data_IF_833562888722
#
_entry.id   IF_833562888722
#
_cell.length_a   1.000
_cell.length_b   1.000
_cell.length_c   1.000
_cell.angle_alpha   90.00
_cell.angle_beta   90.00
_cell.angle_gamma   90.00
#
_symmetry.space_group_name_H-M   'P 1'
#
loop_
_entity.id
_entity.type
_entity.pdbx_description
1 polymer ?
#
# COMPACT_ATOMS: atom_id res chain seq x y z
N UNK A 1 -71.83 36.81 44.56
CA UNK A 1 -71.49 37.32 43.45
C UNK A 1 -71.81 36.02 42.41
N UNK A 2 -72.77 36.37 41.56
CA UNK A 2 -72.91 35.03 40.61
C UNK A 2 -72.51 34.56 39.85
N UNK A 3 -72.12 33.27 39.81
CA UNK A 3 -70.77 32.92 38.75
C UNK A 3 -71.71 32.06 37.58
N UNK A 4 -71.59 33.12 36.45
CA UNK A 4 -72.43 32.28 35.04
C UNK A 4 -71.14 32.22 33.96
N UNK A 5 -71.28 30.74 33.31
CA UNK A 5 -70.61 30.09 32.42
C UNK A 5 -71.24 30.60 30.88
N UNK A 6 -70.54 31.28 30.06
CA UNK A 6 -70.89 32.09 28.93
C UNK A 6 -70.81 30.70 27.95
N UNK A 7 -70.17 29.58 27.97
CA UNK A 7 -70.07 28.17 26.77
C UNK A 7 -71.45 27.43 27.51
N UNK A 8 -72.18 27.68 28.34
CA UNK A 8 -73.30 26.61 28.73
C UNK A 8 -74.43 27.63 29.36
N UNK A 9 -74.55 28.74 29.55
CA UNK A 9 -75.70 29.68 30.13
C UNK A 9 -75.58 29.25 31.32
N UNK A 10 -75.04 28.64 32.10
CA UNK A 10 -75.04 27.83 33.59
C UNK A 10 -74.97 29.02 34.33
N UNK A 11 -75.53 28.95 35.33
CA UNK A 11 -75.80 30.61 36.58
C UNK A 11 -75.49 29.45 37.99
N UNK A 12 -74.88 30.11 38.82
CA UNK A 12 -75.03 29.69 40.08
C UNK A 12 -74.33 30.32 41.35
N UNK A 13 -74.94 30.46 42.28
CA UNK A 13 -74.44 31.84 43.63
C UNK A 13 -73.41 31.33 44.80
N UNK A 14 -73.22 29.80 44.38
CA UNK A 14 -72.19 28.77 45.07
C UNK A 14 -71.04 28.91 44.08
N UNK A 15 -69.94 29.04 44.63
CA UNK A 15 -68.83 28.96 43.68
C UNK A 15 -68.18 27.84 43.82
N UNK A 16 -68.14 26.35 44.93
CA UNK A 16 -68.02 25.42 45.08
C UNK A 16 -69.06 24.56 44.11
N UNK A 17 -70.27 24.69 43.37
CA UNK A 17 -71.00 24.21 42.41
C UNK A 17 -70.25 24.66 40.84
N UNK A 18 -70.25 25.66 40.90
CA UNK A 18 -69.76 26.47 39.40
C UNK A 18 -67.81 25.54 39.04
N UNK A 19 -67.07 25.71 40.10
CA UNK A 19 -66.13 24.75 40.35
C UNK A 19 -66.12 23.39 39.98
N UNK A 20 -67.41 22.52 40.60
CA UNK A 20 -67.58 21.53 39.97
C UNK A 20 -68.17 21.12 38.56
N UNK A 21 -68.97 22.33 38.15
CA UNK A 21 -69.56 22.33 37.02
C UNK A 21 -68.40 22.42 35.65
N UNK A 22 -67.49 23.13 36.14
CA UNK A 22 -66.13 23.82 35.08
C UNK A 22 -65.35 21.94 35.22
N UNK A 23 -65.27 21.35 35.92
CA UNK A 23 -64.97 20.16 35.77
C UNK A 23 -65.43 18.79 35.12
N UNK A 24 -67.25 19.13 34.74
CA UNK A 24 -68.09 17.88 34.60
C UNK A 24 -67.99 17.68 32.93
N UNK A 25 -67.91 16.75 32.50
CA UNK A 25 -67.55 16.03 31.17
C UNK A 25 -68.59 16.30 30.36
N UNK A 26 -69.35 17.08 30.59
CA UNK A 26 -70.59 18.16 29.91
C UNK A 26 -69.57 19.53 29.37
N UNK A 27 -69.35 20.34 30.84
CA UNK A 27 -68.65 21.06 30.07
C UNK A 27 -67.45 21.41 29.61
N UNK A 28 -67.01 20.21 29.09
CA UNK A 28 -65.59 20.12 28.91
C UNK A 28 -65.81 19.84 27.22
N UNK A 29 -67.15 19.11 27.21
CA UNK A 29 -67.36 18.89 25.22
C UNK A 29 -67.69 19.88 24.90
N UNK A 30 -68.66 20.88 25.93
CA UNK A 30 -69.03 22.16 25.06
C UNK A 30 -68.24 22.92 24.78
N UNK A 31 -66.91 23.43 25.80
CA UNK A 31 -65.67 24.40 26.01
C UNK A 31 -64.84 24.16 24.81
N UNK A 32 -64.77 22.39 24.28
CA UNK A 32 -63.89 22.27 23.63
C UNK A 32 -64.55 22.53 21.96
N UNK A 33 -65.79 22.70 21.90
CA UNK A 33 -66.74 23.26 20.77
C UNK A 33 -66.54 24.51 20.94
N UNK A 34 -66.56 25.42 21.66
CA UNK A 34 -66.69 26.72 21.95
C UNK A 34 -65.80 27.14 21.23
N UNK A 35 -64.08 26.91 21.33
CA UNK A 35 -62.98 27.64 21.36
C UNK A 35 -62.67 26.75 19.92
N UNK A 36 -63.15 26.21 19.44
CA UNK A 36 -63.33 25.58 18.24
C UNK A 36 -63.73 26.52 17.05
N UNK A 37 -65.08 27.45 17.48
CA UNK A 37 -65.84 28.07 17.17
C UNK A 37 -65.16 29.83 17.08
N UNK A 38 -64.91 29.95 18.29
CA UNK A 38 -64.27 31.33 18.51
C UNK A 38 -62.78 31.38 17.48
N UNK A 39 -61.93 30.19 17.04
CA UNK A 39 -60.98 30.45 16.24
C UNK A 39 -61.22 30.69 14.77
N UNK A 40 -62.40 30.27 14.06
CA UNK A 40 -63.13 30.50 13.39
C UNK A 40 -63.50 32.12 13.01
N UNK A 41 -63.76 32.84 14.38
CA UNK A 41 -64.25 34.65 14.21
C UNK A 41 -62.86 35.16 14.88
N UNK A 42 -61.89 35.19 13.63
CA UNK A 42 -60.56 36.04 13.87
C UNK A 42 -60.72 37.56 14.79
N UNK A 43 -60.29 37.38 15.93
CA UNK A 43 -60.57 38.94 16.32
C UNK A 43 -58.77 38.78 17.60
N UNK A 44 -57.57 38.72 16.85
CA UNK A 44 -56.40 38.88 18.10
C UNK A 44 -55.78 39.89 17.46
N UNK A 45 -55.15 40.81 18.26
CA UNK A 45 -54.51 42.09 17.52
C UNK A 45 -52.84 41.58 17.32
N UNK A 46 -51.99 42.01 16.52
CA UNK A 46 -50.94 41.83 16.10
C UNK A 46 -49.88 41.71 17.56
N UNK A 47 -49.36 40.80 18.03
CA UNK A 47 -48.27 40.51 18.89
C UNK A 47 -47.05 41.55 18.47
N UNK A 48 -46.26 42.52 18.90
CA UNK A 48 -45.12 42.69 18.65
C UNK A 48 -44.15 41.52 18.25
N UNK A 49 -43.40 41.58 18.11
CA UNK A 49 -42.35 40.26 17.69
C UNK A 49 -40.72 41.22 18.11
N UNK A 50 -40.37 40.34 19.46
CA UNK A 50 -39.49 40.83 20.04
C UNK A 50 -38.03 39.94 20.06
N UNK A 51 -36.48 40.63 19.79
CA UNK A 51 -35.38 39.84 19.83
C UNK A 51 -35.12 39.50 21.17
N UNK A 52 -34.94 37.91 21.46
CA UNK A 52 -34.25 37.70 23.14
C UNK A 52 -33.14 38.41 23.56
N UNK A 53 -32.56 38.19 22.23
CA UNK A 53 -30.99 38.53 22.29
C UNK A 53 -30.64 40.39 22.81
N UNK A 54 -31.14 41.38 22.00
CA UNK A 54 -30.95 42.69 21.97
C UNK A 54 -31.88 43.57 21.84
N UNK A 55 -33.30 43.14 22.39
CA UNK A 55 -34.59 43.71 22.70
C UNK A 55 -35.42 44.50 21.79
N UNK A 56 -34.67 44.42 20.60
CA UNK A 56 -35.57 44.97 19.59
C UNK A 56 -36.90 44.62 18.92
N UNK A 57 -37.84 45.26 18.71
CA UNK A 57 -38.84 44.87 18.31
C UNK A 57 -38.99 45.17 16.39
N UNK A 58 -39.94 44.33 16.28
CA UNK A 58 -40.22 43.54 14.46
C UNK A 58 -41.81 43.38 14.42
N UNK A 59 -41.99 44.16 13.60
CA UNK A 59 -43.11 44.31 12.79
C UNK A 59 -43.56 42.83 12.38
N UNK A 60 -42.33 42.05 12.23
CA UNK A 60 -43.26 39.71 11.33
C UNK A 60 -42.18 39.24 11.89
N UNK A 61 -42.51 38.32 12.17
CA UNK A 61 -41.55 37.47 12.80
C UNK A 61 -40.31 36.80 12.04
N UNK A 62 -41.02 36.51 10.53
CA UNK A 62 -39.60 36.91 9.67
C UNK A 62 -38.50 37.86 9.38
N UNK A 63 -38.92 39.25 10.15
CA UNK A 63 -37.95 40.30 9.95
C UNK A 63 -36.51 39.96 11.80
N UNK A 64 -37.58 39.06 12.58
CA UNK A 64 -36.95 38.65 13.88
C UNK A 64 -36.35 37.63 13.47
N UNK A 65 -36.35 36.86 12.74
CA UNK A 65 -36.00 35.58 12.64
C UNK A 65 -34.70 36.19 11.44
N UNK A 66 -34.79 36.66 10.45
CA UNK A 66 -33.38 37.51 9.84
C UNK A 66 -32.91 38.29 10.54
N UNK A 67 -32.54 38.93 11.45
CA UNK A 67 -32.39 39.50 12.64
C UNK A 67 -31.10 38.79 13.41
N UNK A 68 -31.79 37.99 14.25
CA UNK A 68 -31.50 36.77 15.01
C UNK A 68 -30.13 35.97 13.90
N UNK A 69 -30.49 35.85 12.68
CA UNK A 69 -29.59 34.81 12.10
C UNK A 69 -28.19 35.70 11.20
N UNK A 70 -29.09 37.16 10.63
CA UNK A 70 -27.86 37.88 10.34
C UNK A 70 -27.07 39.03 10.69
N UNK A 71 -27.78 39.42 11.91
CA UNK A 71 -27.63 40.62 12.02
C UNK A 71 -27.44 40.58 13.95
N UNK A 72 -27.86 40.09 14.57
CA UNK A 72 -27.77 40.19 16.17
C UNK A 72 -26.23 39.82 16.52
N UNK A 73 -25.94 41.08 16.81
CA UNK A 73 -24.36 41.15 17.11
C UNK A 73 -24.11 40.40 18.62
N UNK A 74 -25.67 39.99 19.11
CA UNK A 74 -25.11 39.20 20.72
C UNK A 74 -25.79 37.56 20.42
N UNK A 75 -26.03 36.85 19.55
CA UNK A 75 -26.41 35.71 19.06
C UNK A 75 -25.15 35.11 19.06
N UNK A 76 -24.14 35.58 19.42
CA UNK A 76 -22.62 34.46 19.09
C UNK A 76 -22.11 33.64 20.65
N UNK A 77 -23.23 33.72 20.97
CA UNK A 77 -22.63 32.92 22.46
C UNK A 77 -23.11 31.83 23.06
N UNK A 78 -24.30 31.43 22.41
CA UNK A 78 -24.82 29.97 22.72
C UNK A 78 -24.61 29.28 21.71
N UNK A 79 -23.98 29.34 20.73
CA UNK A 79 -23.82 28.94 19.05
C UNK A 79 -22.37 28.16 19.38
N UNK A 80 -21.49 28.81 20.01
CA UNK A 80 -19.81 28.45 20.22
C UNK A 80 -19.80 27.80 21.34
N UNK A 81 -21.15 27.97 22.63
CA UNK A 81 -21.07 26.90 23.60
C UNK A 81 -21.74 25.52 23.29
N UNK A 82 -22.58 25.28 21.90
CA UNK A 82 -23.30 24.30 21.66
C UNK A 82 -21.58 23.36 20.96
N UNK A 83 -21.46 24.51 20.09
CA UNK A 83 -19.88 23.84 19.19
C UNK A 83 -19.08 23.28 20.13
N UNK A 84 -18.29 23.74 21.05
CA UNK A 84 -17.78 23.09 22.49
C UNK A 84 -18.51 21.95 22.87
N UNK A 85 -19.51 21.69 23.26
CA UNK A 85 -20.34 20.95 24.13
C UNK A 85 -19.93 19.63 22.95
N UNK A 86 -20.40 19.90 21.81
CA UNK A 86 -20.20 18.76 20.46
C UNK A 86 -18.38 18.06 20.63
N UNK A 87 -17.99 19.08 20.63
CA UNK A 87 -15.98 19.17 20.24
C UNK A 87 -15.57 18.02 21.60
N UNK A 88 -16.11 18.23 22.94
CA UNK A 88 -15.68 17.54 24.00
C UNK A 88 -16.83 16.21 23.71
N UNK A 89 -18.12 16.40 23.71
CA UNK A 89 -18.49 14.70 23.14
C UNK A 89 -17.82 14.22 22.15
N UNK A 90 -17.11 14.49 20.70
CA UNK A 90 -16.39 13.63 20.02
C UNK A 90 -15.03 13.41 20.61
N UNK A 91 -14.47 14.03 21.25
CA UNK A 91 -13.12 14.16 21.94
C UNK A 91 -13.39 12.59 22.99
N UNK A 92 -14.37 12.52 24.17
CA UNK A 92 -14.89 11.58 24.42
C UNK A 92 -14.93 10.11 23.90
N UNK A 93 -15.74 10.43 22.80
CA UNK A 93 -15.79 8.91 22.22
C UNK A 93 -14.60 8.76 21.23
N UNK A 94 -13.91 9.68 20.68
CA UNK A 94 -12.35 9.06 20.29
C UNK A 94 -11.54 8.53 20.67
N UNK A 95 -11.45 9.00 22.47
CA UNK A 95 -10.64 8.49 23.52
C UNK A 95 -10.96 6.80 23.85
N UNK A 96 -12.34 6.69 23.76
CA UNK A 96 -13.00 5.51 23.90
C UNK A 96 -12.88 4.94 23.21
N UNK A 97 -12.37 4.82 21.47
CA UNK A 97 -12.14 4.17 20.73
C UNK A 97 -10.75 4.07 20.38
N UNK A 98 -9.93 4.80 21.20
CA UNK A 98 -8.09 4.98 21.11
C UNK A 98 -7.76 3.85 22.28
N UNK A 99 -8.81 3.64 23.44
CA UNK A 99 -8.57 2.60 24.38
C UNK A 99 -9.03 1.24 24.02
N UNK A 100 -10.08 1.38 23.05
CA UNK A 100 -10.31 0.02 22.45
C UNK A 100 -9.38 -0.77 21.89
N UNK A 101 -8.92 0.06 20.92
CA UNK A 101 -7.91 -0.54 20.04
C UNK A 101 -6.61 -0.56 20.02
N UNK A 102 -6.29 0.32 22.07
CA UNK A 102 -5.12 0.07 22.11
C UNK A 102 -5.10 -1.19 23.29
N UNK A 103 -6.40 -1.59 23.69
CA UNK A 103 -6.16 -3.05 24.15
C UNK A 103 -6.41 -4.18 23.25
N UNK A 104 -6.71 -3.87 21.75
CA UNK A 104 -6.22 -4.81 20.89
C UNK A 104 -4.96 -5.52 20.18
N UNK A 105 -4.28 -4.05 20.28
CA UNK A 105 -2.21 -3.74 20.54
C UNK A 105 -2.53 -4.98 20.93
N UNK A 106 -2.55 -4.60 22.46
CA UNK A 106 -1.93 -5.25 23.66
C UNK A 106 -1.88 -6.90 23.30
N UNK A 107 -3.43 -7.30 22.93
CA UNK A 107 -3.86 -8.91 22.93
C UNK A 107 -2.90 -9.58 21.66
N UNK A 108 -2.34 -8.61 20.19
CA UNK A 108 -1.82 -9.01 19.13
C UNK A 108 -0.33 -9.32 19.49
N UNK A 109 0.08 -7.85 19.86
CA UNK A 109 1.66 -7.98 20.44
C UNK A 109 1.74 -9.41 21.97
N UNK A 110 1.36 -9.89 22.87
CA UNK A 110 1.32 -11.15 23.17
C UNK A 110 1.18 -11.99 22.81
N UNK A 111 0.47 -12.37 21.70
CA UNK A 111 0.81 -13.39 20.34
C UNK A 111 2.30 -13.11 19.65
N UNK A 112 2.36 -12.49 19.49
CA UNK A 112 3.88 -12.46 18.60
C UNK A 112 5.06 -12.37 19.77
N UNK A 113 5.32 -12.37 20.57
CA UNK A 113 5.99 -12.26 21.75
C UNK A 113 6.33 -14.28 21.59
N UNK A 114 5.68 -15.05 20.96
CA UNK A 114 5.53 -16.43 21.48
C UNK A 114 6.56 -17.25 20.61
N UNK A 115 7.53 -16.53 19.55
CA UNK A 115 7.63 -17.23 18.20
C UNK A 115 9.17 -16.45 17.89
N UNK A 116 9.74 -16.07 18.81
CA UNK A 116 11.33 -16.16 18.85
C UNK A 116 12.23 -17.87 18.64
N UNK A 117 12.48 -18.41 17.94
CA UNK A 117 13.25 -19.75 18.28
C UNK A 117 13.70 -19.74 17.04
N UNK A 118 13.44 -18.84 15.95
CA UNK A 118 14.41 -19.23 14.77
C UNK A 118 15.84 -18.64 15.15
N UNK A 119 16.85 -19.01 15.37
CA UNK A 119 18.15 -19.05 15.66
C UNK A 119 18.45 -19.37 13.76
N UNK A 120 18.33 -17.93 12.81
CA UNK A 120 19.11 -17.91 12.15
C UNK A 120 20.08 -17.60 11.96
N UNK A 121 21.15 -18.79 12.32
CA UNK A 121 22.56 -17.65 12.64
C UNK A 121 23.07 -17.26 10.63
N UNK A 122 22.44 -15.91 10.63
CA UNK A 122 22.51 -15.17 9.84
C UNK A 122 24.75 -15.29 9.59
N UNK A 123 25.00 -16.54 9.04
CA UNK A 123 26.25 -16.42 8.94
C UNK A 123 26.14 -15.43 7.28
N UNK A 124 26.43 -14.02 7.48
CA UNK A 124 27.20 -13.33 6.81
C UNK A 124 28.29 -13.74 6.10
N UNK A 125 28.45 -14.30 5.29
CA UNK A 125 29.84 -14.18 4.70
C UNK A 125 29.43 -13.54 3.16
N UNK A 126 30.13 -12.18 3.74
CA UNK A 126 30.12 -10.90 2.79
C UNK A 126 31.42 -11.51 1.75
N UNK A 127 31.09 -12.02 1.09
CA UNK A 127 32.14 -12.31 0.13
C UNK A 127 31.70 -11.21 -1.02
N UNK A 128 32.93 -10.29 -1.42
CA UNK A 128 32.90 -9.10 -2.06
C UNK A 128 33.00 -9.93 -3.56
N UNK A 129 31.66 -8.94 -4.58
CA UNK A 129 32.00 -9.65 -5.86
C UNK A 129 33.41 -9.19 -6.43
N UNK A 130 33.66 -9.67 -7.29
CA UNK A 130 34.70 -9.61 -8.23
C UNK A 130 34.39 -8.46 -9.59
N UNK A 131 35.27 -7.67 -9.97
CA UNK A 131 34.93 -6.76 -11.24
C UNK A 131 34.76 -8.32 -12.45
N UNK A 132 33.93 -7.72 -13.16
CA UNK A 132 34.11 -8.39 -14.31
C UNK A 132 35.34 -8.95 -15.11
N UNK A 133 35.99 -7.20 -15.13
CA UNK A 133 37.46 -7.45 -15.88
C UNK A 133 38.33 -8.25 -14.98
N UNK A 134 37.94 -8.55 -13.43
CA UNK A 134 38.65 -8.90 -12.95
C UNK A 134 38.33 -10.32 -12.22
N UNK A 135 37.79 -10.91 -13.11
CA UNK A 135 37.44 -12.46 -12.99
C UNK A 135 38.69 -13.05 -12.53
N UNK A 136 38.38 -13.79 -11.26
CA UNK A 136 39.23 -14.57 -11.03
C UNK A 136 39.42 -16.17 -11.70
N UNK A 137 40.51 -16.75 -12.32
CA UNK A 137 40.99 -17.80 -12.96
C UNK A 137 41.62 -18.60 -12.24
N UNK A 138 42.20 -18.18 -11.45
CA UNK A 138 42.96 -18.88 -10.83
C UNK A 138 42.66 -20.42 -10.32
N UNK A 139 41.30 -20.60 -9.78
CA UNK A 139 40.95 -21.88 -9.74
C UNK A 139 40.67 -23.08 -10.38
N UNK A 140 41.19 -22.33 -12.16
CA UNK A 140 40.65 -23.29 -12.98
C UNK A 140 41.84 -24.14 -13.25
N UNK A 141 41.68 -25.72 -13.36
CA UNK A 141 42.44 -26.67 -12.96
C UNK A 141 42.51 -26.94 -14.46
N UNK A 142 43.66 -27.79 -15.10
CA UNK A 142 44.06 -28.16 -16.17
C UNK A 142 42.23 -29.68 -16.75
N UNK A 143 42.28 -30.23 -15.63
CA UNK A 143 41.33 -31.07 -15.98
C UNK A 143 39.79 -30.24 -16.16
N UNK A 144 39.78 -29.31 -15.84
CA UNK A 144 38.19 -28.44 -16.26
C UNK A 144 38.63 -27.84 -17.44
N UNK A 145 39.89 -27.53 -18.18
CA UNK A 145 39.93 -27.28 -19.52
C UNK A 145 39.54 -28.74 -20.46
N UNK A 146 40.34 -29.52 -19.97
CA UNK A 146 40.07 -30.76 -20.99
C UNK A 146 38.44 -31.19 -20.36
N UNK A 147 37.52 -31.48 -19.29
CA UNK A 147 36.57 -31.60 -19.09
C UNK A 147 35.55 -30.81 -20.09
N UNK A 148 35.96 -29.53 -20.46
CA UNK A 148 34.93 -28.34 -21.38
C UNK A 148 35.50 -28.84 -22.50
N UNK A 149 36.43 -29.40 -22.86
CA UNK A 149 36.82 -29.61 -24.57
C UNK A 149 35.75 -30.70 -24.81
N UNK A 150 36.44 -31.63 -23.98
CA UNK A 150 35.25 -32.99 -24.22
C UNK A 150 33.88 -32.97 -24.38
N UNK A 151 33.65 -31.67 -24.49
CA UNK A 151 31.82 -31.52 -24.40
C UNK A 151 31.86 -30.88 -25.81
N UNK A 152 32.48 -30.64 -26.47
CA UNK A 152 32.78 -30.40 -28.00
C UNK A 152 31.74 -28.79 -28.06
N UNK A 153 30.49 -29.08 -28.67
CA UNK A 153 29.35 -27.41 -29.01
C UNK A 153 29.06 -27.09 -27.81
N UNK A 154 28.89 -27.65 -26.37
CA UNK A 154 29.18 -26.97 -25.73
C UNK A 154 30.42 -26.26 -24.90
N UNK A 155 31.45 -26.44 -25.44
CA UNK A 155 33.14 -26.23 -24.60
C UNK A 155 32.38 -25.10 -23.84
N UNK A 156 32.16 -23.56 -24.90
CA UNK A 156 32.23 -22.66 -24.25
C UNK A 156 31.14 -22.30 -23.07
N UNK A 157 30.01 -22.56 -23.29
CA UNK A 157 28.78 -22.99 -22.49
C UNK A 157 29.77 -23.43 -20.96
N UNK A 158 30.29 -24.57 -20.81
CA UNK A 158 30.89 -24.91 -19.56
C UNK A 158 31.72 -24.49 -19.47
N UNK A 159 32.43 -23.44 -20.05
CA UNK A 159 33.74 -22.61 -19.56
C UNK A 159 33.09 -21.42 -18.93
N UNK A 160 31.58 -20.89 -19.42
CA UNK A 160 31.69 -19.97 -18.46
C UNK A 160 30.86 -20.27 -17.10
N UNK A 161 30.13 -21.58 -17.46
CA UNK A 161 29.41 -22.18 -16.20
C UNK A 161 31.02 -22.41 -15.12
N UNK A 162 32.09 -22.62 -15.33
CA UNK A 162 32.86 -22.75 -14.54
C UNK A 162 33.56 -21.16 -14.13
N UNK A 163 33.61 -20.56 -14.73
CA UNK A 163 34.25 -19.22 -14.76
C UNK A 163 33.38 -18.28 -13.55
N UNK A 164 32.50 -18.19 -13.78
CA UNK A 164 31.11 -17.81 -13.69
C UNK A 164 30.02 -17.88 -12.10
N UNK A 165 29.79 -18.94 -12.61
CA UNK A 165 28.81 -19.61 -11.58
C UNK A 165 29.35 -21.15 -10.69
N UNK A 166 30.30 -20.60 -10.70
CA UNK A 166 30.84 -21.74 -9.66
C UNK A 166 30.97 -21.46 -8.04
N UNK A 167 29.80 -22.64 -7.80
CA UNK A 167 29.52 -22.63 -6.10
C UNK A 167 30.76 -22.63 -5.04
N UNK A 168 32.10 -22.77 -5.59
CA UNK A 168 32.95 -22.66 -4.73
C UNK A 168 33.91 -21.24 -4.69
N UNK A 169 33.57 -20.44 -5.93
CA UNK A 169 34.42 -18.96 -6.17
C UNK A 169 32.55 -18.21 -6.61
N UNK A 170 32.20 -17.95 -5.34
CA UNK A 170 30.60 -16.78 -5.76
C UNK A 170 31.07 -15.62 -5.97
N UNK A 171 32.37 -14.82 -5.80
CA UNK A 171 32.87 -13.95 -5.75
C UNK A 171 32.62 -13.88 -7.47
N UNK A 172 33.27 -14.84 -8.59
CA UNK A 172 33.20 -14.81 -9.66
C UNK A 172 31.80 -14.54 -10.42
N UNK A 173 30.41 -14.41 -9.50
CA UNK A 173 29.53 -14.16 -10.22
C UNK A 173 28.87 -12.90 -10.71
N UNK A 174 29.56 -12.37 -11.47
CA UNK A 174 29.86 -10.90 -11.63
C UNK A 174 28.74 -10.31 -12.97
N UNK A 175 28.15 -11.10 -13.84
CA UNK A 175 27.36 -11.14 -14.94
C UNK A 175 26.47 -12.26 -14.24
N UNK A 176 25.04 -11.53 -15.18
CA UNK A 176 23.60 -12.60 -15.23
C UNK A 176 22.86 -11.75 -16.03
N UNK A 177 21.59 -12.36 -16.51
CA UNK A 177 20.32 -11.51 -17.55
C UNK A 177 18.96 -11.16 -16.05
N UNK A 178 18.81 -10.21 -16.03
CA UNK A 178 17.63 -9.88 -15.15
C UNK A 178 15.97 -9.71 -15.32
N UNK A 179 16.00 -9.78 -16.98
CA UNK A 179 14.93 -10.26 -17.86
C UNK A 179 14.99 -10.65 -19.04
N UNK A 180 14.48 -11.76 -19.86
CA UNK A 180 14.84 -12.42 -20.81
C UNK A 180 14.36 -11.82 -21.81
N UNK A 181 13.17 -10.85 -22.03
CA UNK A 181 12.90 -9.77 -23.08
C UNK A 181 13.70 -8.47 -22.97
N UNK A 182 14.44 -8.60 -21.92
CA UNK A 182 15.18 -7.57 -22.59
C UNK A 182 16.61 -7.24 -23.32
N UNK A 183 16.89 -6.43 -23.90
CA UNK A 183 18.08 -6.11 -24.99
C UNK A 183 19.32 -5.98 -24.23
N UNK A 184 19.64 -6.02 -22.53
CA UNK A 184 20.52 -5.64 -21.68
C UNK A 184 20.61 -7.09 -20.90
N UNK A 185 22.00 -6.85 -20.12
CA UNK A 185 22.41 -7.71 -19.50
C UNK A 185 23.19 -6.82 -18.35
N UNK A 186 23.02 -7.23 -17.31
CA UNK A 186 24.13 -6.31 -15.81
C UNK A 186 25.17 -7.16 -15.93
N UNK A 187 26.09 -6.62 -15.71
CA UNK A 187 27.48 -6.45 -15.46
C UNK A 187 28.41 -6.24 -14.53
N UNK A 188 28.90 -6.57 -13.50
CA UNK A 188 29.49 -5.86 -11.59
C UNK A 188 30.49 -5.17 -12.20
N UNK A 189 31.07 -4.06 -12.19
CA UNK A 189 32.55 -3.11 -12.46
C UNK A 189 33.55 -3.30 -11.42
N UNK A 190 32.77 -3.98 -10.20
CA UNK A 190 33.46 -3.58 -8.77
C UNK A 190 32.79 -2.86 -7.70
N UNK A 191 32.12 -2.09 -8.48
CA UNK A 191 31.54 -0.77 -7.26
C UNK A 191 29.96 -1.24 -8.05
N UNK A 192 29.28 -0.92 -9.31
CA UNK A 192 27.95 -1.12 -9.33
C UNK A 192 27.22 -2.25 -10.26
N UNK A 193 26.15 -2.15 -10.55
CA UNK A 193 26.18 -2.85 -11.72
C UNK A 193 25.48 -2.33 -13.08
N UNK A 194 26.11 -2.26 -14.02
CA UNK A 194 26.07 -2.14 -15.63
C UNK A 194 25.43 -2.73 -16.06
N UNK A 195 24.51 -2.26 -17.04
CA UNK A 195 23.70 -2.34 -17.99
C UNK A 195 24.82 -2.59 -19.38
N UNK A 196 25.00 -3.29 -20.27
CA UNK A 196 25.56 -3.95 -21.32
C UNK A 196 24.49 -4.65 -22.25
N UNK A 197 24.73 -4.60 -23.42
CA UNK A 197 24.16 -4.69 -24.66
C UNK A 197 24.26 -6.14 -24.58
N UNK A 198 22.75 -7.00 -24.35
CA UNK A 198 22.72 -8.48 -24.04
C UNK A 198 23.36 -9.29 -25.42
N UNK A 199 23.44 -9.41 -26.70
CA UNK A 199 24.12 -9.61 -27.60
C UNK A 199 25.39 -9.23 -27.65
N UNK A 200 25.97 -7.89 -28.08
CA UNK A 200 27.45 -7.95 -27.80
C UNK A 200 28.31 -8.35 -26.78
N UNK A 201 27.54 -8.14 -25.47
CA UNK A 201 28.47 -8.97 -24.42
C UNK A 201 29.05 -10.43 -24.51
N UNK A 202 27.47 -10.74 -24.92
CA UNK A 202 27.22 -12.14 -25.28
C UNK A 202 28.24 -12.98 -25.98
N UNK A 203 28.67 -12.67 -27.18
CA UNK A 203 29.02 -12.63 -28.35
C UNK A 203 30.54 -12.45 -27.81
N UNK A 204 30.80 -11.57 -27.50
CA UNK A 204 32.48 -10.67 -26.54
C UNK A 204 32.81 -11.75 -25.69
N UNK A 205 31.74 -12.29 -24.48
CA UNK A 205 31.83 -13.77 -23.59
C UNK A 205 32.10 -15.08 -24.18
N UNK A 206 31.93 -14.77 -25.40
CA UNK A 206 31.84 -16.69 -26.30
C UNK A 206 33.26 -16.53 -26.93
N UNK A 207 33.58 -15.47 -26.94
CA UNK A 207 34.77 -15.40 -28.39
C UNK A 207 36.24 -15.20 -27.42
N UNK A 208 35.88 -14.99 -25.71
CA UNK A 208 36.78 -14.39 -25.23
C UNK A 208 37.12 -15.75 -24.47
N UNK A 209 36.02 -16.66 -23.96
CA UNK A 209 36.30 -17.89 -23.97
C UNK A 209 36.68 -19.22 -24.57
N UNK A 210 36.22 -18.84 -25.59
CA UNK A 210 37.13 -19.96 -27.13
C UNK A 210 38.16 -19.85 -27.27
N UNK A 211 38.81 -18.34 -27.18
CA UNK A 211 40.17 -18.00 -27.06
C UNK A 211 40.94 -18.63 -25.77
N UNK A 212 40.61 -18.52 -24.79
CA UNK A 212 41.07 -19.53 -23.62
C UNK A 212 41.36 -20.74 -23.68
N UNK A 213 40.12 -21.08 -24.16
CA UNK A 213 40.23 -22.76 -24.35
C UNK A 213 41.55 -22.67 -25.53
N UNK A 214 41.42 -22.28 -26.75
CA UNK A 214 42.65 -22.15 -27.88
C UNK A 214 44.39 -22.03 -27.36
N UNK A 215 44.34 -21.20 -26.54
CA UNK A 215 45.37 -20.75 -25.63
C UNK A 215 46.06 -22.33 -24.95
N UNK A 216 45.39 -22.36 -24.33
CA UNK A 216 45.41 -23.77 -23.04
C UNK A 216 45.49 -24.79 -23.84
N UNK A 217 44.33 -25.24 -25.02
CA UNK A 217 45.09 -26.43 -26.16
C UNK A 217 46.80 -26.13 -27.12
N UNK A 218 46.96 -25.11 -27.44
CA UNK A 218 48.10 -24.83 -27.89
C UNK A 218 49.33 -25.24 -26.95
N UNK A 219 49.11 -24.93 -25.05
CA UNK A 219 50.00 -25.13 -24.49
C UNK A 219 49.87 -26.57 -23.92
N UNK A 220 49.16 -27.04 -24.27
CA UNK A 220 48.90 -28.49 -23.61
C UNK A 220 48.21 -29.64 -24.49
N UNK A 221 49.57 -29.80 -25.91
CA UNK A 221 49.27 -30.57 -27.08
C UNK A 221 48.77 -31.78 -26.91
N UNK A 222 47.44 -32.20 -27.24
CA UNK A 222 46.32 -33.28 -26.72
C UNK A 222 45.78 -33.43 -28.05
N UNK A 223 46.22 -34.56 -28.75
CA UNK A 223 45.79 -34.98 -30.08
C UNK A 223 43.92 -35.00 -29.83
N UNK A 224 43.48 -35.71 -29.05
CA UNK A 224 42.06 -36.37 -28.55
C UNK A 224 41.42 -34.90 -28.62
N UNK A 225 42.32 -33.96 -27.83
CA UNK A 225 40.97 -32.72 -27.28
C UNK A 225 41.13 -31.62 -28.92
N UNK A 226 42.40 -31.62 -29.64
CA UNK A 226 42.51 -30.83 -30.59
C UNK A 226 41.32 -31.56 -31.75
N UNK A 227 41.42 -32.63 -31.95
CA UNK A 227 40.17 -33.26 -32.78
C UNK A 227 39.14 -32.84 -32.44
N UNK A 228 38.55 -33.18 -31.15
CA UNK A 228 37.50 -32.49 -30.71
C UNK A 228 37.25 -31.36 -30.85
N UNK A 229 37.98 -30.13 -30.21
CA UNK A 229 38.25 -28.55 -30.61
C UNK A 229 37.86 -28.64 -32.30
N UNK A 230 38.54 -28.81 -32.66
CA UNK A 230 37.97 -28.83 -34.65
C UNK A 230 36.80 -28.94 -34.76
N UNK A 231 36.19 -30.06 -34.48
CA UNK A 231 35.12 -31.08 -34.51
C UNK A 231 33.66 -29.62 -34.05
N UNK A 232 34.28 -29.02 -32.90
CA UNK A 232 33.52 -27.87 -32.33
C UNK A 232 33.19 -26.87 -33.54
N UNK A 233 34.55 -26.37 -33.83
CA UNK A 233 34.98 -24.84 -34.89
C UNK A 233 34.40 -25.59 -36.08
N UNK A 234 34.37 -26.84 -36.66
CA UNK A 234 33.32 -27.41 -37.83
C UNK A 234 31.76 -27.30 -37.43
N UNK A 235 31.23 -27.58 -36.39
CA UNK A 235 29.71 -27.24 -36.25
C UNK A 235 29.64 -25.90 -35.86
N UNK A 236 30.86 -24.70 -35.15
CA UNK A 236 29.94 -23.64 -34.92
C UNK A 236 29.93 -22.84 -36.60
N UNK A 237 30.33 -23.62 -37.82
CA UNK A 237 30.02 -22.71 -38.92
C UNK A 237 28.49 -23.16 -39.12
N UNK A 238 27.76 -23.86 -39.11
CA UNK A 238 26.19 -24.58 -38.99
C UNK A 238 25.57 -23.18 -37.54
N UNK A 239 25.48 -22.18 -38.30
CA UNK A 239 24.28 -21.07 -37.66
C UNK A 239 23.52 -21.59 -36.55
N UNK A 240 22.55 -22.95 -37.02
CA UNK A 240 21.81 -23.05 -36.28
C UNK A 240 21.98 -23.60 -35.00
N UNK A 241 23.17 -24.42 -34.95
CA UNK A 241 23.94 -24.88 -33.62
C UNK A 241 24.44 -24.12 -32.93
N UNK A 242 25.17 -23.12 -33.12
CA UNK A 242 25.60 -21.91 -32.67
C UNK A 242 24.38 -20.86 -31.77
N UNK A 243 23.44 -20.77 -32.85
CA UNK A 243 22.22 -19.88 -32.43
C UNK A 243 21.63 -20.74 -30.47
N UNK A 244 21.52 -21.95 -30.99
CA UNK A 244 20.95 -22.95 -29.77
C UNK A 244 22.01 -22.77 -29.14
N UNK A 245 23.45 -22.93 -28.81
CA UNK A 245 24.23 -22.98 -27.59
C UNK A 245 24.07 -21.55 -27.26
N UNK A 246 24.25 -20.33 -28.45
CA UNK A 246 24.16 -19.12 -27.59
C UNK A 246 22.64 -18.77 -26.70
N UNK A 247 21.15 -19.71 -26.96
CA UNK A 247 20.30 -19.64 -26.20
C UNK A 247 20.21 -20.23 -25.14
N UNK A 248 21.14 -21.17 -25.10
CA UNK A 248 20.81 -22.06 -23.86
C UNK A 248 21.92 -21.58 -22.70
N UNK A 249 23.04 -20.73 -23.20
CA UNK A 249 24.32 -19.77 -22.32
C UNK A 249 23.07 -18.42 -21.78
N UNK A 250 22.48 -18.18 -22.46
CA UNK A 250 21.49 -17.09 -21.98
C UNK A 250 20.27 -17.57 -20.79
N UNK A 251 19.63 -18.91 -21.29
CA UNK A 251 19.02 -19.35 -20.40
C UNK A 251 19.47 -19.82 -19.05
N UNK A 252 20.98 -20.36 -19.03
CA UNK A 252 21.56 -19.85 -18.13
C UNK A 252 21.93 -18.95 -17.02
N UNK A 253 22.34 -18.21 -17.90
CA UNK A 253 22.99 -16.84 -17.40
C UNK A 253 21.53 -16.05 -16.38
N UNK A 254 19.91 -16.33 -16.96
CA UNK A 254 19.04 -16.05 -16.26
C UNK A 254 19.01 -16.62 -15.14
N UNK A 255 18.99 -18.01 -15.07
CA UNK A 255 18.60 -18.73 -14.61
C UNK A 255 19.34 -19.34 -13.06
N UNK A 256 20.62 -18.83 -13.60
CA UNK A 256 21.72 -19.09 -12.36
C UNK A 256 21.55 -17.79 -12.12
N UNK A 257 21.62 -16.68 -12.48
CA UNK A 257 21.16 -14.90 -11.94
C UNK A 257 19.60 -14.88 -10.62
N UNK A 258 19.50 -15.97 -10.56
CA UNK A 258 18.48 -15.84 -10.00
C UNK A 258 19.33 -15.88 -8.55
N UNK A 259 20.38 -16.66 -8.49
CA UNK A 259 20.95 -17.47 -7.27
C UNK A 259 22.42 -16.18 -6.94
N UNK A 260 22.47 -14.62 -8.08
CA UNK A 260 23.15 -14.09 -7.48
C UNK A 260 22.74 -12.66 -6.43
N UNK A 261 21.48 -12.57 -6.87
CA UNK A 261 20.86 -11.21 -6.84
C UNK A 261 19.94 -11.31 -5.42
N UNK A 262 20.47 -10.83 -4.47
CA UNK A 262 19.91 -10.42 -2.63
C UNK A 262 18.43 -10.08 -2.86
N UNK A 263 17.83 -9.69 -3.76
CA UNK A 263 16.46 -8.85 -3.67
C UNK A 263 15.80 -9.31 -4.44
N UNK A 264 14.77 -9.99 -4.18
CA UNK A 264 12.98 -10.48 -4.93
C UNK A 264 12.45 -9.31 -5.69
N UNK A 265 12.82 -8.02 -4.59
CA UNK A 265 11.96 -7.41 -5.29
C UNK A 265 12.26 -6.34 -6.41
N UNK A 266 13.09 -6.72 -7.54
CA UNK A 266 13.33 -6.04 -8.46
C UNK A 266 12.24 -6.49 -10.08
N UNK A 267 11.75 -7.92 -9.60
CA UNK A 267 10.83 -8.67 -10.36
C UNK A 267 9.53 -7.63 -10.12
N UNK A 268 9.39 -6.36 -10.62
CA UNK A 268 8.05 -5.82 -11.00
C UNK A 268 7.67 -5.44 -12.34
#
# INVERSE_FOLDING_TARGET
MENYCECCEYKTNLTANFKKHLMSKKHIQVSQKFVKVSAVLGIISPKAHVCKYCEKEYKHRSSLSNHIKYSCNKNTDEDLKELVRLLNQRIETQDKQIETQNKKIEKLMGKLEINSSFNTTNIQNNFTLLAYRETDLSHLTDDDYRFCIKKVNHCVKNMIEKVHFNPLKPENRNIYISNMKDKYIMIYDGNNWNLANKKDELDRLYEEKEMMLEEWLDSNPDPILKEKFIKYLNNKDDDECLNRIKEDIKLMLYNKGELTCPNPLLKS
#
